data_IF_593343504583
#
_entry.id   IF_593343504583
#
_cell.length_a   1.000
_cell.length_b   1.000
_cell.length_c   1.000
_cell.angle_alpha   90.00
_cell.angle_beta   90.00
_cell.angle_gamma   90.00
#
_symmetry.space_group_name_H-M   'P 1'
#
loop_
_entity.id
_entity.type
_entity.pdbx_description
1 polymer ?
#
# COMPACT_ATOMS: atom_id res chain seq x y z
N UNK A 1 30.50 10.97 -70.14
CA UNK A 1 29.60 10.27 -69.41
C UNK A 1 30.28 10.45 -68.17
N UNK A 2 28.99 10.73 -67.60
CA UNK A 2 29.06 11.18 -65.71
C UNK A 2 28.51 9.67 -65.14
N UNK A 3 29.25 9.14 -64.33
CA UNK A 3 29.21 8.20 -63.57
C UNK A 3 28.57 8.02 -62.20
N UNK A 4 26.88 7.68 -61.92
CA UNK A 4 25.87 8.65 -60.78
C UNK A 4 27.27 8.02 -59.63
N UNK A 5 27.39 9.26 -59.10
CA UNK A 5 27.54 9.39 -57.47
C UNK A 5 26.98 8.28 -56.66
N UNK A 6 27.47 7.51 -56.19
CA UNK A 6 27.04 5.93 -54.95
C UNK A 6 27.44 7.25 -53.76
N UNK A 7 26.99 7.99 -53.10
CA UNK A 7 27.33 9.02 -51.94
C UNK A 7 26.02 7.66 -50.77
N UNK A 8 26.58 7.84 -50.19
CA UNK A 8 25.03 7.74 -48.96
C UNK A 8 23.65 8.94 -48.82
N UNK A 9 22.81 8.62 -49.25
CA UNK A 9 21.66 9.40 -49.70
C UNK A 9 21.06 9.54 -48.25
N UNK A 10 21.05 10.75 -48.23
CA UNK A 10 20.89 11.84 -47.34
C UNK A 10 19.65 11.13 -46.07
N UNK A 11 19.75 11.11 -44.84
CA UNK A 11 18.93 11.27 -44.49
C UNK A 11 17.86 12.24 -44.39
N UNK A 12 16.76 11.59 -45.00
CA UNK A 12 15.62 12.30 -45.27
C UNK A 12 15.43 12.80 -43.59
N UNK A 13 15.41 14.29 -43.10
CA UNK A 13 14.97 14.16 -42.23
C UNK A 13 13.51 14.06 -41.86
N UNK A 14 13.12 12.85 -41.33
CA UNK A 14 11.69 13.33 -40.92
C UNK A 14 11.16 14.38 -39.96
N UNK A 15 9.99 15.07 -41.42
CA UNK A 15 9.35 16.54 -40.89
C UNK A 15 8.45 16.23 -38.90
N UNK A 16 8.50 15.20 -38.42
CA UNK A 16 8.25 14.59 -37.67
C UNK A 16 9.29 13.94 -36.56
N UNK A 17 9.83 15.33 -35.66
CA UNK A 17 10.87 14.94 -34.09
C UNK A 17 9.74 13.81 -33.83
N UNK A 18 9.85 12.63 -33.37
CA UNK A 18 9.10 11.81 -32.90
C UNK A 18 9.78 12.06 -31.65
N UNK A 19 8.71 13.01 -30.77
CA UNK A 19 8.94 13.13 -29.19
C UNK A 19 8.76 11.73 -28.56
N UNK A 20 10.27 11.97 -27.41
CA UNK A 20 10.00 10.64 -26.74
C UNK A 20 11.72 9.83 -26.85
N UNK A 21 11.55 8.96 -25.75
CA UNK A 21 13.04 7.88 -25.38
C UNK A 21 12.82 6.64 -26.73
N UNK A 22 13.61 6.53 -27.31
CA UNK A 22 13.70 5.60 -27.95
C UNK A 22 13.64 4.03 -26.95
N UNK A 23 13.49 3.04 -27.36
CA UNK A 23 13.48 2.38 -26.58
C UNK A 23 13.01 0.39 -27.07
N UNK A 24 13.91 -0.49 -26.77
CA UNK A 24 14.18 -1.59 -27.00
C UNK A 24 14.87 -2.17 -28.77
N UNK A 25 14.81 -2.96 -29.23
CA UNK A 25 15.06 -3.64 -30.07
C UNK A 25 14.62 -2.46 -31.10
N UNK A 26 13.67 -2.51 -31.53
CA UNK A 26 12.64 -1.98 -32.18
C UNK A 26 12.41 -0.27 -32.15
N UNK A 27 12.84 -0.01 -31.26
CA UNK A 27 13.32 1.86 -30.94
C UNK A 27 11.80 2.29 -31.23
N UNK A 28 11.20 1.84 -30.20
CA UNK A 28 9.73 2.11 -30.58
C UNK A 28 10.12 3.64 -29.22
N UNK A 29 9.72 4.59 -29.95
CA UNK A 29 9.81 5.58 -29.29
C UNK A 29 8.31 6.21 -28.31
N UNK A 30 8.56 6.22 -26.86
CA UNK A 30 7.77 6.28 -25.80
C UNK A 30 8.18 7.65 -25.28
N UNK A 31 6.90 8.63 -24.94
CA UNK A 31 6.97 10.03 -23.89
C UNK A 31 7.17 9.53 -22.61
N UNK A 32 7.96 9.89 -21.89
CA UNK A 32 8.18 9.78 -20.35
C UNK A 32 6.82 10.40 -19.68
N UNK A 33 6.21 11.38 -20.57
CA UNK A 33 5.33 12.11 -20.08
C UNK A 33 3.75 11.12 -19.65
N UNK A 34 3.69 10.48 -20.61
CA UNK A 34 2.64 9.77 -21.15
C UNK A 34 3.06 8.52 -19.89
N UNK A 35 3.97 7.80 -20.02
CA UNK A 35 4.03 6.51 -18.71
C UNK A 35 3.79 7.38 -17.67
N UNK A 36 4.42 8.47 -17.12
CA UNK A 36 3.92 9.22 -15.88
C UNK A 36 2.19 9.50 -15.61
N UNK A 37 1.41 9.57 -16.95
CA UNK A 37 0.11 10.31 -16.63
C UNK A 37 -0.48 8.73 -16.56
N UNK A 38 0.35 7.75 -17.25
CA UNK A 38 -0.39 6.51 -17.01
C UNK A 38 -0.71 5.74 -15.11
N UNK A 39 0.80 5.73 -14.99
CA UNK A 39 1.10 5.61 -13.49
C UNK A 39 0.75 6.05 -12.55
N UNK A 40 0.16 7.95 -12.96
CA UNK A 40 -0.63 7.99 -11.87
C UNK A 40 -1.90 8.15 -12.17
N UNK A 41 -2.32 7.49 -12.68
CA UNK A 41 -4.11 7.02 -13.18
C UNK A 41 -4.03 5.48 -12.61
N UNK A 42 -3.14 4.75 -12.28
CA UNK A 42 -3.03 3.62 -11.69
C UNK A 42 -2.38 2.45 -12.51
N UNK A 43 -2.50 2.60 -13.59
CA UNK A 43 -2.50 1.16 -14.79
C UNK A 43 -0.75 0.86 -14.13
N UNK A 44 -1.22 -0.54 -14.49
CA UNK A 44 -0.07 -1.58 -13.90
C UNK A 44 1.01 -1.43 -14.61
N UNK A 45 2.24 -2.09 -14.46
CA UNK A 45 3.42 -2.34 -15.20
C UNK A 45 3.52 -3.20 -16.31
N UNK A 46 2.82 -4.35 -16.25
CA UNK A 46 2.64 -5.23 -17.39
C UNK A 46 1.31 -4.58 -18.64
N UNK A 47 0.18 -4.14 -18.12
CA UNK A 47 -0.93 -2.92 -19.09
C UNK A 47 -0.31 -1.98 -19.80
N UNK A 48 0.91 -1.31 -19.13
CA UNK A 48 1.91 -0.31 -19.97
C UNK A 48 2.68 -1.11 -21.04
N UNK A 49 3.35 -2.27 -20.50
CA UNK A 49 4.17 -2.93 -21.31
C UNK A 49 3.45 -2.98 -22.80
N UNK A 50 2.33 -4.13 -22.62
CA UNK A 50 1.03 -4.37 -23.39
C UNK A 50 0.50 -3.34 -24.14
N UNK A 51 0.37 -1.90 -23.88
CA UNK A 51 0.40 -0.59 -24.53
C UNK A 51 1.28 -0.07 -25.10
N UNK A 52 2.49 -0.56 -24.96
CA UNK A 52 3.70 0.24 -25.82
C UNK A 52 4.26 -0.94 -26.45
N UNK A 53 3.63 -1.86 -26.31
CA UNK A 53 4.09 -2.96 -27.38
C UNK A 53 5.79 -3.64 -26.96
N UNK A 54 6.19 -3.40 -25.80
CA UNK A 54 7.54 -3.40 -25.26
C UNK A 54 7.73 -4.44 -23.66
N UNK A 55 8.19 -4.97 -23.60
CA UNK A 55 8.39 -5.57 -22.49
C UNK A 55 9.13 -5.44 -21.34
N UNK A 56 8.43 -5.82 -20.16
CA UNK A 56 8.06 -5.27 -18.95
C UNK A 56 9.34 -4.27 -18.33
N UNK A 57 10.44 -5.64 -18.37
CA UNK A 57 11.71 -4.97 -17.86
C UNK A 57 12.47 -3.93 -18.45
N UNK A 58 11.89 -3.55 -20.15
CA UNK A 58 12.71 -2.09 -20.35
C UNK A 58 11.76 -0.92 -20.02
N UNK A 59 10.52 -1.57 -19.79
CA UNK A 59 9.73 -0.20 -19.13
C UNK A 59 10.76 -0.09 -17.80
N UNK A 60 10.54 -0.91 -16.99
CA UNK A 60 11.03 -0.61 -15.73
C UNK A 60 12.60 0.09 -15.59
N UNK A 61 13.25 -0.47 -16.66
CA UNK A 61 14.54 0.14 -16.18
C UNK A 61 14.76 1.58 -17.00
N UNK A 62 14.40 1.56 -18.07
CA UNK A 62 14.32 3.11 -18.90
C UNK A 62 13.38 4.17 -18.15
N UNK A 63 12.21 4.08 -17.87
CA UNK A 63 11.08 5.16 -17.19
C UNK A 63 11.17 4.35 -15.57
N UNK A 64 11.83 4.21 -14.82
CA UNK A 64 11.84 3.52 -13.05
C UNK A 64 11.48 5.03 -12.45
N UNK A 65 12.01 6.38 -13.24
CA UNK A 65 11.51 7.55 -12.13
C UNK A 65 10.29 8.14 -12.48
N UNK A 66 9.94 8.02 -13.53
CA UNK A 66 8.77 8.23 -14.31
C UNK A 66 7.77 7.08 -13.97
N UNK A 67 7.47 6.26 -13.85
CA UNK A 67 6.83 5.09 -12.69
C UNK A 67 6.61 5.39 -11.31
N UNK A 68 7.79 5.62 -10.50
CA UNK A 68 7.90 6.16 -9.50
C UNK A 68 6.69 6.92 -9.17
N UNK A 69 7.45 8.39 -9.82
CA UNK A 69 6.73 9.78 -9.69
C UNK A 69 4.91 9.66 -9.65
N UNK A 70 4.88 9.38 -10.84
CA UNK A 70 3.49 9.08 -11.27
C UNK A 70 2.49 8.19 -10.06
N UNK A 71 2.94 6.95 -9.61
CA UNK A 71 2.56 5.90 -8.90
C UNK A 71 2.25 6.88 -7.29
N UNK A 72 3.38 7.84 -6.87
CA UNK A 72 3.43 8.82 -5.93
C UNK A 72 2.00 10.04 -6.25
N UNK A 73 1.88 10.41 -7.24
CA UNK A 73 0.95 11.39 -7.39
C UNK A 73 -0.56 10.90 -7.35
N UNK A 74 -0.34 9.43 -7.68
CA UNK A 74 -2.20 8.71 -7.47
C UNK A 74 -1.91 8.49 -6.49
N UNK A 75 -1.20 8.35 -5.06
CA UNK A 75 -1.28 8.45 -3.81
C UNK A 75 -1.86 9.63 -3.13
N UNK A 76 -1.35 10.28 -3.87
CA UNK A 76 -1.03 12.10 -2.88
C UNK A 76 -2.56 12.61 -3.30
N UNK A 77 -3.14 12.34 -4.59
CA UNK A 77 -4.52 12.47 -5.33
C UNK A 77 -5.34 11.83 -4.63
N UNK A 78 -5.37 10.19 -4.31
CA UNK A 78 -5.90 9.24 -3.32
C UNK A 78 -6.49 10.24 -2.27
N UNK A 79 -5.15 10.43 -1.27
CA UNK A 79 -5.16 11.06 0.32
C UNK A 79 -5.84 12.35 -0.17
N UNK A 80 -5.72 13.61 -0.88
CA UNK A 80 -7.00 14.32 -1.12
C UNK A 80 -8.41 14.11 -1.22
N UNK A 81 -8.73 13.31 -2.28
CA UNK A 81 -9.99 13.10 -2.45
C UNK A 81 -10.59 12.68 -1.07
N UNK A 82 -9.81 11.74 -0.53
CA UNK A 82 -10.37 11.05 0.99
C UNK A 82 -10.42 11.78 2.16
N UNK A 83 -9.67 13.13 1.92
CA UNK A 83 -9.48 14.14 3.03
C UNK A 83 -10.81 15.17 2.48
N UNK A 84 -11.05 15.60 1.58
CA UNK A 84 -11.48 15.68 0.93
C UNK A 84 -13.24 15.44 1.33
N UNK A 85 -13.69 14.14 0.96
CA UNK A 85 -14.30 13.40 1.20
C UNK A 85 -15.05 13.32 2.68
N UNK A 86 -13.96 13.07 3.69
CA UNK A 86 -13.77 13.41 5.18
C UNK A 86 -14.74 14.49 5.87
N UNK A 87 -13.81 15.82 4.95
CA UNK A 87 -14.80 17.48 4.95
C UNK A 87 -16.58 17.24 4.39
N UNK A 88 -16.70 16.69 4.13
CA UNK A 88 -17.64 16.77 3.50
C UNK A 88 -19.11 15.83 4.29
N UNK A 89 -18.54 15.72 5.71
CA UNK A 89 -18.98 15.01 6.39
C UNK A 89 -19.39 13.45 6.34
N UNK A 90 -18.53 12.25 5.42
CA UNK A 90 -18.89 11.21 5.33
C UNK A 90 -18.10 10.47 6.50
N UNK A 91 -19.30 10.33 7.27
CA UNK A 91 -18.94 9.14 8.80
C UNK A 91 -17.68 7.94 8.73
N UNK A 92 -18.11 7.22 7.52
CA UNK A 92 -17.44 6.01 6.99
C UNK A 92 -15.89 6.16 6.75
N UNK A 93 -15.87 7.76 6.08
CA UNK A 93 -14.44 7.76 5.68
C UNK A 93 -13.50 8.55 6.56
N UNK A 94 -14.42 9.53 7.79
CA UNK A 94 -13.93 9.92 9.23
C UNK A 94 -12.81 8.90 9.51
N UNK A 95 -13.68 7.65 9.77
CA UNK A 95 -13.58 6.65 10.83
C UNK A 95 -12.60 5.91 10.33
N UNK A 96 -12.40 5.38 9.00
CA UNK A 96 -11.17 4.84 8.13
C UNK A 96 -9.94 5.65 8.12
N UNK A 97 -10.20 6.95 8.19
CA UNK A 97 -8.99 8.00 8.63
C UNK A 97 -7.95 8.00 9.31
N UNK A 98 -9.49 7.96 10.42
CA UNK A 98 -9.00 7.67 11.89
C UNK A 98 -7.82 6.85 12.58
N UNK A 99 -8.64 5.64 11.89
CA UNK A 99 -7.82 4.40 11.98
C UNK A 99 -6.54 4.39 11.33
N UNK A 100 -6.44 4.96 10.35
CA UNK A 100 -5.09 4.66 9.00
C UNK A 100 -4.12 6.00 9.15
N UNK A 101 -4.65 7.05 9.56
CA UNK A 101 -3.70 7.62 10.28
C UNK A 101 -3.32 8.02 11.13
N UNK A 102 -4.33 8.08 11.77
CA UNK A 102 -4.12 8.80 13.37
C UNK A 102 -4.05 7.45 14.18
N UNK A 103 -4.18 5.72 14.11
CA UNK A 103 -3.73 5.25 14.58
C UNK A 103 -4.81 4.96 15.72
N UNK A 104 -6.01 5.38 15.54
CA UNK A 104 -7.21 5.27 16.58
C UNK A 104 -7.41 3.63 16.24
N UNK A 105 -7.47 2.29 17.11
CA UNK A 105 -7.85 1.19 17.28
C UNK A 105 -9.45 1.30 17.84
N UNK A 106 -10.28 0.67 17.15
CA UNK A 106 -11.47 0.31 18.14
C UNK A 106 -10.70 -0.47 19.10
N UNK A 107 -10.98 -0.26 20.38
CA UNK A 107 -10.65 -1.24 21.67
C UNK A 107 -11.37 -1.79 21.32
N UNK A 108 -11.27 -3.78 21.47
CA UNK A 108 -11.86 -4.42 21.60
C UNK A 108 -12.73 -4.18 23.16
N UNK A 109 -14.45 -4.33 23.08
CA UNK A 109 -14.85 -3.69 24.27
C UNK A 109 -14.92 -5.27 25.41
N UNK A 110 -13.81 -5.85 25.30
CA UNK A 110 -13.67 -7.09 25.83
C UNK A 110 -12.25 -6.80 26.96
N UNK A 111 -11.73 -5.36 27.10
CA UNK A 111 -11.83 -5.42 28.75
C UNK A 111 -12.55 -4.82 29.26
N UNK A 112 -13.54 -6.10 29.73
CA UNK A 112 -14.00 -6.44 31.24
C UNK A 112 -13.03 -5.78 31.96
N UNK A 113 -12.22 -4.08 32.10
CA UNK A 113 -12.31 -3.82 33.08
C UNK A 113 -13.06 -4.85 34.66
N UNK A 114 -13.16 -5.76 34.83
CA UNK A 114 -13.84 -6.33 36.44
C UNK A 114 -13.64 -4.90 36.86
N UNK A 115 -13.91 -3.94 36.91
CA UNK A 115 -13.87 -2.41 37.36
C UNK A 115 -15.29 -2.62 37.32
N UNK A 116 -15.76 -3.65 38.82
CA UNK A 116 -17.15 -3.63 39.17
C UNK A 116 -18.14 -2.03 39.28
N UNK A 117 -19.05 -2.28 38.29
CA UNK A 117 -19.52 -0.69 38.30
C UNK A 117 -19.84 -0.26 39.62
N UNK A 118 -20.01 0.69 40.27
CA UNK A 118 -19.59 1.65 41.91
C UNK A 118 -21.04 1.38 42.75
N UNK A 119 -21.96 0.53 41.45
CA UNK A 119 -23.23 -0.12 42.50
C UNK A 119 -22.76 -1.69 42.55
N UNK A 120 -22.22 -2.43 42.39
CA UNK A 120 -22.10 -4.00 42.35
C UNK A 120 -20.89 -3.95 43.61
N UNK A 121 -21.63 -4.15 44.57
CA UNK A 121 -21.34 -4.14 46.16
C UNK A 121 -20.20 -5.83 46.03
N UNK A 122 -19.14 -5.73 46.72
CA UNK A 122 -18.22 -6.21 46.33
C UNK A 122 -18.09 -7.81 47.35
N UNK A 123 -19.16 -8.56 46.92
CA UNK A 123 -20.18 -9.62 47.79
C UNK A 123 -19.24 -10.89 46.73
N UNK A 124 -18.57 -10.99 46.10
CA UNK A 124 -17.97 -12.52 45.35
C UNK A 124 -16.48 -12.53 45.52
N UNK A 125 -15.97 -12.35 46.16
CA UNK A 125 -14.26 -12.69 46.27
C UNK A 125 -13.50 -13.10 47.85
N UNK A 126 -14.78 -14.31 48.62
CA UNK A 126 -14.05 -14.84 49.58
C UNK A 126 -14.03 -16.71 49.08
N UNK A 127 -14.65 -16.92 47.98
CA UNK A 127 -14.61 -18.45 47.10
C UNK A 127 -13.38 -19.18 46.26
N UNK A 128 -12.63 -18.19 45.82
CA UNK A 128 -11.62 -19.00 45.79
C UNK A 128 -10.41 -19.16 46.25
N UNK A 129 -10.37 -18.69 47.13
CA UNK A 129 -8.69 -19.60 47.57
C UNK A 129 -8.77 -20.08 48.98
N UNK A 130 -10.11 -20.54 49.26
CA UNK A 130 -10.16 -21.70 50.42
C UNK A 130 -10.15 -23.13 49.89
N UNK A 131 -10.42 -23.25 48.23
CA UNK A 131 -9.82 -24.52 47.60
C UNK A 131 -8.73 -24.27 47.47
N UNK A 132 -7.63 -23.61 47.07
CA UNK A 132 -6.14 -23.89 46.88
C UNK A 132 -6.14 -24.18 48.13
N UNK A 133 -5.95 -24.04 49.88
CA UNK A 133 -5.70 -23.98 51.12
C UNK A 133 -5.80 -25.53 51.54
N UNK A 134 -6.68 -26.13 51.18
CA UNK A 134 -7.24 -27.27 51.07
C UNK A 134 -6.47 -28.47 50.54
N UNK A 135 -6.46 -28.25 49.13
CA UNK A 135 -5.70 -28.99 48.31
C UNK A 135 -3.99 -29.12 48.90
N UNK A 136 -3.63 -28.37 49.74
CA UNK A 136 -1.89 -27.66 49.81
C UNK A 136 -1.72 -28.63 50.92
N UNK A 137 -2.81 -28.43 51.54
CA UNK A 137 -2.83 -29.39 53.30
C UNK A 137 -2.81 -30.89 53.29
N UNK A 138 -4.00 -31.57 51.90
CA UNK A 138 -4.20 -32.73 51.90
C UNK A 138 -3.03 -33.07 51.21
N UNK A 139 -2.16 -32.68 50.60
CA UNK A 139 -0.55 -33.22 50.06
C UNK A 139 0.65 -33.01 50.80
N UNK A 140 0.68 -31.98 51.87
CA UNK A 140 1.42 -32.05 53.32
C UNK A 140 1.30 -32.94 53.94
N UNK A 141 -0.15 -33.43 54.44
CA UNK A 141 -0.20 -34.85 55.33
C UNK A 141 0.17 -35.92 55.35
N UNK A 142 -0.26 -36.27 53.37
CA UNK A 142 0.31 -37.64 52.59
C UNK A 142 2.11 -37.76 52.54
N UNK A 143 2.99 -36.66 52.56
CA UNK A 143 4.00 -36.65 53.48
C UNK A 143 5.07 -36.91 54.32
N UNK A 144 4.54 -36.93 55.27
CA UNK A 144 4.47 -37.38 56.61
C UNK A 144 4.87 -38.36 57.80
N UNK A 145 3.58 -38.90 56.38
CA UNK A 145 3.57 -40.54 56.66
C UNK A 145 4.62 -42.07 55.95
N UNK A 146 5.89 -41.29 55.92
CA UNK A 146 6.78 -42.37 54.85
C UNK A 146 7.98 -42.20 55.55
#
# INVERSE_FOLDING_TARGET
>A
MDTPRTGPKPKQMEPFQKMGIAVGRDKTHIDPEEVEKLAALGVTTPEMSDFFGIHESTLKYNFKRELTKGRSQLKITLRRSMLQNAHNMNASVQIFLAKNLLGMADQPINQVDDNVLPWVEAETNTNKDSGKIEIQNSLNSQLTLR
#
